data_IF_971597522968
#
_entry.id   IF_971597522968
#
_cell.length_a   1.000
_cell.length_b   1.000
_cell.length_c   1.000
_cell.angle_alpha   90.00
_cell.angle_beta   90.00
_cell.angle_gamma   90.00
#
_symmetry.space_group_name_H-M   'P 1'
#
loop_
_entity.id
_entity.type
_entity.pdbx_description
1 polymer ?
#
# COMPACT_ATOMS: atom_id res chain seq x y z
N UNK A 1 4.95 -2.71 -27.42
CA UNK A 1 5.21 -2.12 -25.74
C UNK A 1 6.76 -1.97 -25.88
N UNK A 2 7.29 -1.03 -25.21
CA UNK A 2 8.95 -1.23 -24.88
C UNK A 2 8.95 -2.04 -23.89
N UNK A 3 9.40 -3.43 -23.41
CA UNK A 3 9.53 -3.75 -22.61
C UNK A 3 10.30 -3.15 -21.15
N UNK A 4 9.18 -3.35 -20.10
CA UNK A 4 9.58 -2.19 -19.15
C UNK A 4 11.15 -2.80 -18.50
N UNK A 5 11.77 -2.05 -18.33
CA UNK A 5 13.49 -1.85 -17.88
C UNK A 5 13.76 -3.05 -16.67
N UNK A 6 14.74 -3.95 -16.64
CA UNK A 6 14.61 -4.63 -15.77
C UNK A 6 14.83 -4.34 -14.45
N UNK A 7 15.89 -2.77 -14.68
CA UNK A 7 15.89 -2.12 -12.89
C UNK A 7 14.25 -1.93 -12.28
N UNK A 8 13.70 -1.52 -13.08
CA UNK A 8 12.51 -1.02 -13.00
C UNK A 8 11.51 -2.40 -12.05
N UNK A 9 11.82 -3.33 -12.92
CA UNK A 9 11.20 -4.81 -12.18
C UNK A 9 11.97 -4.83 -11.01
N UNK A 10 12.75 -5.20 -10.66
CA UNK A 10 13.84 -5.25 -9.16
C UNK A 10 13.21 -4.15 -8.31
N UNK A 11 12.99 -2.85 -8.88
CA UNK A 11 12.33 -1.60 -7.83
C UNK A 11 11.00 -1.70 -7.27
N UNK A 12 10.48 -2.37 -8.34
CA UNK A 12 8.67 -2.83 -7.77
C UNK A 12 8.81 -3.78 -7.00
N UNK A 13 9.55 -4.87 -7.20
CA UNK A 13 9.75 -6.26 -6.07
C UNK A 13 10.50 -5.78 -4.86
N UNK A 14 11.16 -4.66 -4.88
CA UNK A 14 11.49 -3.90 -3.71
C UNK A 14 10.95 -3.55 -2.69
N UNK A 15 9.59 -2.59 -3.68
CA UNK A 15 8.76 -2.51 -2.76
C UNK A 15 8.23 -3.08 -2.39
N UNK A 16 6.82 -3.95 -3.14
CA UNK A 16 6.39 -5.18 -2.80
C UNK A 16 7.25 -5.82 -0.97
N UNK A 17 8.61 -5.71 -1.17
CA UNK A 17 9.56 -6.65 -0.21
C UNK A 17 9.17 -5.65 1.19
N UNK A 18 9.41 -4.21 0.74
CA UNK A 18 9.27 -3.12 1.23
C UNK A 18 8.08 -3.25 2.47
N UNK A 19 6.91 -3.42 1.87
CA UNK A 19 5.56 -3.67 1.91
C UNK A 19 5.64 -4.63 2.75
N UNK A 20 5.71 -5.67 2.76
CA UNK A 20 5.80 -7.04 3.37
C UNK A 20 6.34 -7.31 4.60
N UNK A 21 7.73 -6.55 4.57
CA UNK A 21 8.44 -6.83 5.94
C UNK A 21 7.94 -5.55 6.84
N UNK A 22 8.00 -4.54 6.18
CA UNK A 22 7.16 -3.06 7.31
C UNK A 22 5.73 -3.53 7.71
N UNK A 23 5.18 -4.38 7.15
CA UNK A 23 3.70 -4.69 7.59
C UNK A 23 4.34 -6.04 8.45
N UNK A 24 4.82 -7.11 8.06
CA UNK A 24 5.10 -8.24 8.76
C UNK A 24 5.34 -7.88 10.43
N UNK A 25 5.91 -6.77 10.41
CA UNK A 25 7.19 -6.40 11.49
C UNK A 25 5.55 -5.90 13.18
N UNK A 26 4.65 -5.44 12.13
CA UNK A 26 3.62 -4.93 12.77
C UNK A 26 2.57 -5.87 13.11
N UNK A 27 2.06 -6.75 12.13
CA UNK A 27 1.33 -7.56 12.55
C UNK A 27 1.84 -8.80 13.00
N UNK A 28 2.78 -8.76 12.85
CA UNK A 28 3.11 -10.64 13.40
C UNK A 28 3.26 -10.55 15.33
N UNK A 29 4.09 -9.33 16.16
CA UNK A 29 3.61 -9.72 16.97
C UNK A 29 2.45 -9.28 17.76
N UNK A 30 1.14 -8.69 16.77
CA UNK A 30 -0.16 -8.59 17.22
C UNK A 30 -0.63 -10.18 16.88
N UNK A 31 -0.27 -10.80 16.33
CA UNK A 31 -1.30 -12.30 15.52
C UNK A 31 -0.69 -12.94 16.19
N UNK A 32 0.21 -12.74 17.47
CA UNK A 32 0.93 -13.78 18.20
C UNK A 32 0.32 -13.40 19.76
N UNK A 33 0.25 -12.38 19.74
CA UNK A 33 -0.03 -11.84 20.80
C UNK A 33 -1.55 -11.37 21.29
N UNK A 34 -2.45 -10.81 21.00
CA UNK A 34 -2.73 -10.13 22.04
C UNK A 34 -4.67 -10.34 21.33
N UNK A 35 -4.19 -10.04 19.59
CA UNK A 35 -5.27 -9.94 19.15
C UNK A 35 -6.65 -10.23 19.05
N UNK A 36 -6.83 -10.77 19.95
CA UNK A 36 -8.03 -11.77 21.01
C UNK A 36 -8.38 -10.90 22.26
N UNK A 37 -7.69 -9.91 22.80
CA UNK A 37 -8.27 -8.85 23.74
C UNK A 37 -8.06 -7.13 22.76
N UNK A 38 -7.81 -7.35 21.72
CA UNK A 38 -7.70 -5.97 21.14
C UNK A 38 -9.07 -5.59 21.35
N UNK A 39 -9.02 -3.56 21.12
CA UNK A 39 -10.35 -3.21 20.44
C UNK A 39 -10.93 -3.68 19.17
N UNK A 40 -12.49 -4.02 19.10
CA UNK A 40 -12.96 -4.30 18.36
C UNK A 40 -12.61 -3.87 16.56
N UNK A 41 -12.06 -2.72 15.89
CA UNK A 41 -11.67 -2.05 15.40
C UNK A 41 -10.38 -2.44 15.21
N UNK A 42 -9.63 -2.33 15.99
CA UNK A 42 -7.70 -2.34 15.95
C UNK A 42 -7.75 -4.23 15.20
N UNK A 43 -8.44 -5.12 15.94
CA UNK A 43 -8.06 -6.18 15.38
C UNK A 43 -8.95 -6.76 13.79
N UNK A 44 -10.20 -5.72 13.32
CA UNK A 44 -10.26 -5.83 11.77
C UNK A 44 -9.14 -5.24 10.98
N UNK A 45 -8.30 -3.81 11.50
CA UNK A 45 -7.52 -3.94 11.32
C UNK A 45 -6.18 -4.27 10.98
N UNK A 46 -5.79 -4.77 11.92
CA UNK A 46 -4.32 -5.80 11.92
C UNK A 46 -5.56 -7.11 10.83
N UNK A 47 -6.41 -7.67 10.96
CA UNK A 47 -6.48 -8.81 10.19
C UNK A 47 -6.47 -7.68 8.62
N UNK A 48 -6.73 -6.61 8.35
CA UNK A 48 -7.46 -6.19 7.18
C UNK A 48 -5.20 -5.54 6.24
N UNK A 49 -4.66 -5.73 7.58
CA UNK A 49 -3.17 -5.43 6.98
C UNK A 49 -2.45 -6.57 6.46
N UNK A 50 -2.57 -7.67 7.65
CA UNK A 50 -1.98 -8.80 7.62
C UNK A 50 -2.36 -9.37 6.21
N UNK A 51 -3.60 -9.89 5.34
CA UNK A 51 -4.03 -9.63 4.41
C UNK A 51 -3.47 -9.02 3.12
N UNK A 52 -3.17 -8.16 3.30
CA UNK A 52 -2.40 -6.78 2.42
C UNK A 52 -0.93 -7.23 2.29
N UNK A 53 -0.46 -7.81 3.68
CA UNK A 53 0.75 -8.68 3.89
C UNK A 53 1.10 -9.86 2.74
N UNK A 54 -0.02 -10.78 3.02
CA UNK A 54 -0.21 -11.80 2.36
C UNK A 54 0.14 -11.51 0.41
N UNK A 55 -0.63 -10.76 0.49
CA UNK A 55 -1.06 -10.02 -0.86
C UNK A 55 0.02 -9.52 -1.75
N UNK A 56 0.78 -9.28 -0.32
CA UNK A 56 2.27 -8.76 -1.01
C UNK A 56 3.75 -9.60 -1.56
N UNK A 57 3.44 -10.73 -1.32
CA UNK A 57 4.21 -12.32 -1.48
C UNK A 57 3.73 -12.47 -3.00
N UNK A 58 2.37 -12.07 -3.25
CA UNK A 58 1.97 -12.12 -4.52
C UNK A 58 2.49 -11.47 -5.70
N UNK A 59 3.00 -9.64 -4.81
CA UNK A 59 3.55 -8.88 -5.82
C UNK A 59 4.35 -9.21 -5.71
N UNK A 60 5.27 -9.74 -5.58
CA UNK A 60 6.49 -10.12 -5.86
C UNK A 60 6.85 -11.18 -6.83
N UNK A 61 6.22 -12.00 -7.16
CA UNK A 61 6.16 -12.70 -8.37
C UNK A 61 5.40 -12.09 -9.61
N UNK A 62 4.56 -11.28 -9.39
CA UNK A 62 3.80 -10.26 -10.34
C UNK A 62 3.90 -9.21 -10.14
N UNK A 63 4.90 -8.53 -10.03
CA UNK A 63 4.48 -7.52 -9.74
C UNK A 63 3.91 -5.99 -10.47
N UNK A 64 4.23 -6.35 -11.56
CA UNK A 64 3.12 -5.57 -12.70
C UNK A 64 1.65 -5.64 -12.87
N UNK A 65 1.28 -7.40 -12.41
CA UNK A 65 -0.26 -7.38 -12.28
C UNK A 65 -0.86 -7.12 -10.93
N UNK A 66 -0.36 -7.09 -9.98
CA UNK A 66 -0.41 -6.26 -8.16
C UNK A 66 -0.46 -4.70 -8.44
N UNK A 67 -0.27 -4.74 -9.30
CA UNK A 67 0.33 -2.46 -8.59
C UNK A 67 -1.18 -2.01 -7.95
N UNK A 68 -2.55 -2.51 -8.09
CA UNK A 68 -3.35 -2.03 -7.39
C UNK A 68 -3.18 -2.10 -5.73
N UNK A 69 -2.61 -3.28 -5.52
CA UNK A 69 -2.16 -3.06 -4.00
C UNK A 69 -1.27 -1.72 -3.62
N UNK A 70 -0.25 -1.67 -4.35
CA UNK A 70 0.74 -0.44 -4.31
C UNK A 70 -0.15 0.92 -4.25
N UNK A 71 -1.12 0.58 -5.13
CA UNK A 71 -1.86 2.05 -5.32
C UNK A 71 -2.83 2.17 -4.05
N UNK A 72 -3.46 1.23 -3.73
CA UNK A 72 -4.43 0.71 -2.52
C UNK A 72 -2.98 1.60 -1.25
N UNK A 73 -2.01 0.97 -1.04
CA UNK A 73 -1.07 1.76 -0.04
C UNK A 73 -0.79 3.06 -0.33
N UNK A 74 -0.65 3.47 -0.90
CA UNK A 74 -0.46 4.95 -1.30
C UNK A 74 -1.92 6.14 -1.07
N UNK A 75 -2.98 5.70 -1.63
CA UNK A 75 -4.44 6.04 -1.59
C UNK A 75 -4.70 6.04 0.18
N UNK A 76 -4.95 5.45 0.54
CA UNK A 76 -5.20 4.83 2.45
C UNK A 76 -4.17 5.37 3.04
N UNK A 77 -2.99 5.86 2.88
CA UNK A 77 -2.03 6.85 3.60
C UNK A 77 -1.87 7.95 2.96
N UNK A 78 -2.37 8.13 1.96
CA UNK A 78 -2.51 9.97 1.39
C UNK A 78 -3.62 10.21 1.92
N UNK A 79 -4.69 9.23 1.83
CA UNK A 79 -6.16 9.79 2.95
C UNK A 79 -6.35 9.93 4.34
N UNK A 80 -5.04 8.83 5.29
CA UNK A 80 -4.77 8.96 6.26
C UNK A 80 -3.86 10.43 6.69
N UNK A 81 -3.05 10.67 6.12
CA UNK A 81 -2.11 11.69 6.41
C UNK A 81 -3.06 13.53 5.76
N UNK A 82 -3.80 13.18 5.01
CA UNK A 82 -4.61 14.20 4.58
C UNK A 82 -5.82 14.71 5.48
N UNK A 83 -6.54 14.28 5.70
CA UNK A 83 -7.86 13.81 6.48
C UNK A 83 -7.41 13.29 8.05
N UNK A 84 -6.14 13.34 8.91
CA UNK A 84 -5.90 12.97 10.23
C UNK A 84 -4.73 13.55 11.03
N UNK A 85 -3.66 13.28 10.12
CA UNK A 85 -2.32 13.89 10.65
C UNK A 85 -2.25 14.88 10.25
N UNK A 86 -3.03 15.66 8.88
CA UNK A 86 -3.10 17.44 8.97
C UNK A 86 -3.45 17.80 9.66
N UNK A 87 -4.87 17.79 9.91
CA UNK A 87 -5.73 18.47 11.24
C UNK A 87 -5.13 18.49 12.42
N UNK A 88 -4.88 17.19 12.66
CA UNK A 88 -3.55 16.77 13.98
C UNK A 88 -2.26 17.88 14.15
N UNK A 89 -1.94 17.93 13.04
CA UNK A 89 -0.41 19.11 13.12
C UNK A 89 -0.76 20.26 13.07
N UNK A 90 -2.19 21.04 12.74
CA UNK A 90 -2.93 22.45 12.19
C UNK A 90 -3.18 22.93 14.13
N UNK A 91 -4.02 21.83 14.29
CA UNK A 91 -4.26 21.93 15.54
C UNK A 91 -3.29 21.98 16.55
N UNK A 92 -2.34 21.51 16.67
CA UNK A 92 -0.92 21.20 17.40
C UNK A 92 -1.69 20.13 18.48
N UNK A 93 -2.12 19.27 18.05
CA UNK A 93 -2.46 18.10 18.92
C UNK A 93 -2.00 16.69 18.13
N UNK A 94 -0.95 16.60 17.94
CA UNK A 94 -0.20 15.48 17.34
C UNK A 94 0.57 14.76 18.84
N UNK A 95 0.11 13.19 18.83
CA UNK A 95 0.41 12.69 20.17
C UNK A 95 1.29 11.48 19.24
N UNK A 96 1.78 11.02 20.23
CA UNK A 96 3.22 9.98 20.15
C UNK A 96 2.65 9.08 19.16
N UNK A 97 1.42 8.54 19.05
CA UNK A 97 0.76 7.52 18.06
C UNK A 97 0.21 8.09 16.39
N UNK A 98 -0.14 8.94 16.37
CA UNK A 98 0.24 9.93 14.95
C UNK A 98 1.26 10.02 14.71
N UNK A 99 1.97 10.46 15.61
CA UNK A 99 3.70 10.43 14.76
C UNK A 99 4.23 9.59 13.90
N UNK A 100 4.29 8.26 14.88
CA UNK A 100 4.78 6.70 14.90
C UNK A 100 3.71 6.12 13.40
N UNK A 101 2.11 6.66 13.11
CA UNK A 101 1.78 6.15 11.73
C UNK A 101 2.12 7.51 10.68
N UNK A 102 2.40 8.57 10.65
CA UNK A 102 2.59 9.51 9.91
C UNK A 102 4.59 9.29 9.79
N UNK A 103 5.50 8.73 10.47
CA UNK A 103 6.54 8.25 10.03
C UNK A 103 6.44 6.69 9.08
N UNK A 104 5.47 5.74 9.61
CA UNK A 104 5.41 4.59 9.09
C UNK A 104 4.80 5.04 7.71
N UNK A 105 3.89 6.04 6.99
CA UNK A 105 3.77 6.22 6.08
C UNK A 105 4.77 6.68 5.09
N UNK A 106 5.74 7.51 5.82
CA UNK A 106 6.74 8.16 5.02
C UNK A 106 7.95 7.28 4.56
N UNK A 107 7.35 5.89 4.29
CA UNK A 107 8.31 4.88 3.39
C UNK A 107 7.83 4.30 2.50
N UNK A 108 6.40 4.83 2.19
CA UNK A 108 5.16 4.82 1.03
C UNK A 108 5.90 5.40 0.15
N UNK A 109 6.47 6.84 -0.02
CA UNK A 109 6.73 7.63 -0.84
C UNK A 109 7.89 7.35 -1.97
N UNK A 110 8.61 6.76 -1.83
CA UNK A 110 9.23 5.39 -2.76
C UNK A 110 8.72 5.19 -3.56
N UNK A 111 7.26 4.71 -3.87
CA UNK A 111 6.59 4.13 -4.27
C UNK A 111 6.12 4.75 -5.66
N UNK A 112 5.63 6.42 -4.81
CA UNK A 112 5.31 7.33 -6.26
C UNK A 112 6.05 7.57 -6.89
N UNK A 113 7.40 7.03 -6.95
CA UNK A 113 8.75 7.02 -7.97
C UNK A 113 9.16 5.66 -8.60
N UNK A 114 9.14 5.22 -8.31
CA UNK A 114 9.28 3.75 -8.84
C UNK A 114 8.14 3.49 -9.64
N UNK A 115 6.84 4.23 -9.02
CA UNK A 115 5.75 2.91 -10.15
C UNK A 115 5.69 3.59 -11.17
N UNK A 116 5.46 2.43 -12.79
CA UNK A 116 5.42 2.97 -13.95
C UNK A 116 4.34 3.33 -14.39
N UNK A 117 3.90 4.85 -13.80
CA UNK A 117 2.74 5.36 -13.93
C UNK A 117 2.05 5.51 -15.41
N UNK A 118 2.90 5.65 -16.03
CA UNK A 118 2.83 5.96 -18.02
C UNK A 118 2.57 4.11 -17.92
N UNK A 119 3.49 3.35 -17.90
CA UNK A 119 2.55 1.83 -17.59
C UNK A 119 1.39 1.41 -17.25
N UNK A 120 1.13 1.81 -16.13
CA UNK A 120 0.15 1.63 -15.41
C UNK A 120 -1.40 1.98 -15.63
N UNK A 121 -1.33 3.20 -16.00
CA UNK A 121 -2.44 4.16 -16.77
C UNK A 121 -2.66 3.26 -18.21
N UNK A 122 -1.58 3.48 -19.17
CA UNK A 122 -1.92 2.98 -20.13
C UNK A 122 -2.58 1.46 -20.46
N UNK A 123 -2.40 0.31 -19.40
CA UNK A 123 -2.39 -0.68 -19.20
C UNK A 123 -4.22 -0.49 -18.24
N UNK A 124 -3.69 -0.24 -17.77
CA UNK A 124 -5.60 -0.06 -16.60
C UNK A 124 -6.56 0.58 -17.76
N UNK A 125 -6.08 1.86 -18.28
CA UNK A 125 -7.11 2.62 -18.77
C UNK A 125 -7.84 1.63 -20.10
N UNK A 126 -6.79 1.14 -20.51
CA UNK A 126 -7.19 0.29 -21.91
C UNK A 126 -8.22 -0.82 -21.51
N UNK A 127 -7.77 -1.58 -20.24
CA UNK A 127 -8.53 -2.28 -19.89
C UNK A 127 -9.99 -1.76 -19.22
N UNK A 128 -10.11 -1.06 -18.71
CA UNK A 128 -11.66 -0.14 -19.00
C UNK A 128 -12.49 -0.27 -19.92
N UNK A 129 -11.51 0.36 -20.95
CA UNK A 129 -12.18 0.49 -22.41
C UNK A 129 -12.94 -0.70 -23.26
N UNK A 130 -12.11 -1.67 -22.86
CA UNK A 130 -12.42 -3.26 -23.30
C UNK A 130 -13.80 -3.27 -23.14
N UNK A 131 -14.22 -3.12 -21.71
CA UNK A 131 -15.52 -3.21 -21.22
C UNK A 131 -16.55 -2.14 -21.88
N UNK A 132 -16.39 -1.00 -22.31
CA UNK A 132 -16.96 -0.28 -23.21
C UNK A 132 -17.11 -1.05 -24.60
N UNK A 133 -16.50 -1.65 -25.43
CA UNK A 133 -16.23 -1.94 -26.76
C UNK A 133 -17.49 -3.38 -26.59
N UNK A 134 -17.68 -4.16 -25.40
CA UNK A 134 -18.19 -5.34 -25.44
C UNK A 134 -19.93 -5.23 -25.55
N UNK A 135 -19.97 -3.78 -25.02
CA UNK A 135 -21.63 -3.29 -24.92
C UNK A 135 -22.04 -2.82 -25.83
N UNK A 136 -21.74 -2.72 -26.58
CA UNK A 136 -22.41 -1.94 -28.27
C UNK A 136 -22.11 -3.02 -29.33
#
# INVERSE_FOLDING_TARGET
MKPVSLLRLYLLRGCYLLLLVGLSIQIVPDLFGPVVTMPMMDGVVTAMLSALAVLSILGLFAPLFMLPLLWFELCWKLLWVLFVALPRWQTGTMDEGTTEVLFACAFVVPFVFIIPWRYAIARYVAALDLWRAKND
#
